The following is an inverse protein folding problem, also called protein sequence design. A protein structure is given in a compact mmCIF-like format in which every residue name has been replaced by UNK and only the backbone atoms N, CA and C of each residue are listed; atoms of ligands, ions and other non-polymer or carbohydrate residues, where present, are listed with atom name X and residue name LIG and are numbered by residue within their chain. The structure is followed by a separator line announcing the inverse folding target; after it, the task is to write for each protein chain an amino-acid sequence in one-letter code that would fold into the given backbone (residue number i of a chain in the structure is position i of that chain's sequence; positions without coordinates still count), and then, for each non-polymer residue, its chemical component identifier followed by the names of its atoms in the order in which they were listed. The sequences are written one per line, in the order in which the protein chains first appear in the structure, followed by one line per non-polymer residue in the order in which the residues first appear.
data_IF_916113384328
#
_entry.id   IF_916113384328
#
_cell.length_a   1.000
_cell.length_b   1.000
_cell.length_c   1.000
_cell.angle_alpha   90.00
_cell.angle_beta   90.00
_cell.angle_gamma   90.00
#
_symmetry.space_group_name_H-M   'P 1'
#
loop_
_entity.id
_entity.type
_entity.pdbx_description
1 polymer ?
#
# COMPACT_ATOMS: atom_id res chain seq x y z
N UNK A 1 18.45 -1.18 -15.95
CA UNK A 1 17.12 -1.42 -15.83
C UNK A 1 15.98 -0.39 -15.74
N UNK A 2 15.25 -0.42 -16.26
CA UNK A 2 14.35 1.23 -16.01
C UNK A 2 13.29 0.95 -15.39
N UNK A 3 13.07 1.83 -14.86
CA UNK A 3 11.65 1.34 -13.74
C UNK A 3 10.54 1.53 -14.51
N UNK A 4 9.26 0.61 -14.22
CA UNK A 4 8.27 0.40 -14.75
C UNK A 4 7.20 1.53 -13.99
N UNK A 5 6.13 2.48 -14.75
CA UNK A 5 5.26 2.88 -14.19
C UNK A 5 4.58 2.36 -12.68
N UNK A 6 4.18 1.19 -13.18
CA UNK A 6 3.64 -0.44 -11.65
C UNK A 6 4.31 0.37 -10.65
N UNK A 7 5.83 0.42 -10.86
CA UNK A 7 6.51 0.20 -9.79
C UNK A 7 6.36 1.04 -9.11
N UNK A 8 6.26 2.44 -9.16
CA UNK A 8 6.13 3.80 -8.72
C UNK A 8 5.62 3.37 -7.55
N UNK A 9 4.16 2.71 -7.56
CA UNK A 9 3.35 2.70 -6.03
C UNK A 9 4.61 2.25 -4.92
N UNK A 10 4.77 0.77 -4.89
CA UNK A 10 5.71 0.03 -4.03
C UNK A 10 6.98 0.83 -3.49
N UNK A 11 7.78 1.52 -4.40
CA UNK A 11 8.99 2.72 -3.88
C UNK A 11 8.64 3.76 -3.59
N UNK A 12 7.02 4.66 -3.32
CA UNK A 12 6.72 5.47 -2.54
C UNK A 12 5.99 5.72 -1.36
N UNK A 13 5.09 4.26 -1.64
CA UNK A 13 4.48 4.18 0.26
C UNK A 13 5.09 4.35 1.12
N UNK A 14 6.29 4.41 1.33
CA UNK A 14 7.26 4.02 2.60
C UNK A 14 7.18 5.22 3.26
N UNK A 15 7.29 6.92 2.26
CA UNK A 15 6.73 7.76 2.87
C UNK A 15 5.84 7.97 3.42
N UNK A 16 4.65 7.96 3.28
CA UNK A 16 3.26 8.05 4.31
C UNK A 16 2.95 7.36 5.65
N UNK A 17 3.40 5.69 5.12
CA UNK A 17 3.43 4.52 6.23
C UNK A 17 4.57 4.82 7.36
N UNK A 18 5.85 5.97 7.09
CA UNK A 18 6.69 6.31 8.12
C UNK A 18 6.48 7.97 8.28
N UNK A 19 5.89 8.42 7.85
CA UNK A 19 5.92 10.20 8.19
C UNK A 19 4.46 10.15 9.24
N UNK A 20 3.29 9.74 8.53
CA UNK A 20 1.87 9.86 9.38
C UNK A 20 2.06 9.09 10.86
N UNK A 21 2.56 7.99 10.97
CA UNK A 21 2.67 7.93 12.09
C UNK A 21 3.52 8.07 13.00
N UNK A 22 4.56 8.96 12.34
CA UNK A 22 5.17 9.88 13.05
C UNK A 22 4.97 11.33 13.64
N UNK A 23 4.28 11.70 12.50
CA UNK A 23 3.48 13.16 13.17
C UNK A 23 2.27 12.98 14.17
N UNK A 24 2.10 11.85 14.72
CA UNK A 24 1.15 11.47 15.42
C UNK A 24 1.91 11.00 16.96
N UNK A 25 3.03 10.57 16.91
CA UNK A 25 4.00 10.06 17.90
C UNK A 25 4.11 12.00 18.31
N UNK A 26 4.95 12.75 17.20
CA UNK A 26 4.99 14.10 17.96
C UNK A 26 3.76 14.88 18.29
N UNK A 27 2.15 14.81 18.00
CA UNK A 27 1.63 15.30 18.74
C UNK A 27 0.89 14.67 20.06
N UNK A 28 0.87 13.54 20.07
CA UNK A 28 1.23 12.91 21.42
C UNK A 28 2.31 13.71 22.24
N UNK A 29 3.31 13.66 22.05
CA UNK A 29 4.42 14.19 22.94
C UNK A 29 4.21 15.78 23.01
N UNK A 30 3.54 16.37 21.62
CA UNK A 30 3.19 17.92 22.11
C UNK A 30 1.95 18.12 23.08
N UNK A 31 1.27 16.81 23.16
CA UNK A 31 -0.02 17.36 24.12
C UNK A 31 0.83 17.01 25.38
N UNK A 32 1.57 15.85 25.49
CA UNK A 32 1.94 15.36 27.08
C UNK A 32 2.67 16.43 27.26
N UNK A 33 3.51 17.28 26.58
CA UNK A 33 4.56 18.35 27.13
C UNK A 33 4.05 19.85 27.28
N UNK A 34 3.03 19.94 26.33
CA UNK A 34 2.63 21.19 25.95
C UNK A 34 3.77 21.86 25.29
N UNK A 35 4.68 21.15 24.81
CA UNK A 35 5.74 22.13 23.96
C UNK A 35 5.52 22.31 22.48
N UNK A 36 5.29 23.64 22.01
CA UNK A 36 5.08 24.13 20.99
C UNK A 36 5.98 23.82 19.44
N UNK A 37 7.36 23.38 20.15
CA UNK A 37 7.91 22.68 19.11
C UNK A 37 7.82 21.59 18.82
N UNK A 38 7.05 20.48 19.48
CA UNK A 38 6.91 19.52 19.13
C UNK A 38 5.42 19.74 18.05
N UNK A 39 4.97 20.76 18.43
CA UNK A 39 3.42 21.00 18.19
C UNK A 39 3.50 21.31 16.55
N UNK A 40 4.81 22.05 16.11
CA UNK A 40 5.39 22.29 14.50
C UNK A 40 5.89 21.38 14.22
N UNK A 41 6.44 20.83 14.85
CA UNK A 41 7.45 19.15 14.03
C UNK A 41 6.28 18.36 13.65
N UNK A 42 4.94 18.49 14.14
CA UNK A 42 4.06 17.16 14.08
C UNK A 42 2.70 17.87 12.92
N UNK A 43 3.20 19.37 13.30
CA UNK A 43 2.17 19.90 11.68
C UNK A 43 3.26 20.08 10.43
N UNK A 44 4.26 19.63 10.54
CA UNK A 44 4.84 19.51 9.30
C UNK A 44 4.93 18.41 8.61
N UNK A 45 4.95 17.25 9.62
CA UNK A 45 5.05 15.62 9.44
C UNK A 45 3.32 15.16 8.43
N UNK A 46 2.81 15.98 9.32
CA UNK A 46 1.18 15.56 8.63
C UNK A 46 0.85 16.09 7.43
N UNK A 47 1.20 17.37 7.06
CA UNK A 47 1.43 17.94 5.57
C UNK A 47 2.54 16.96 4.38
N UNK A 48 3.90 16.65 5.03
CA UNK A 48 4.74 16.03 4.40
C UNK A 48 3.97 14.41 4.16
N UNK A 49 3.64 13.88 4.99
CA UNK A 49 2.89 12.55 5.17
C UNK A 49 1.63 12.67 4.30
N UNK A 50 1.02 13.61 4.21
CA UNK A 50 -0.27 13.82 3.63
C UNK A 50 -0.27 13.88 1.82
N UNK A 51 0.70 14.77 1.84
CA UNK A 51 1.33 14.94 0.14
C UNK A 51 2.03 13.62 -0.18
N UNK A 52 2.46 12.80 0.49
CA UNK A 52 2.90 11.42 -0.03
C UNK A 52 1.93 10.71 -0.01
N UNK A 53 0.66 10.40 1.02
CA UNK A 53 -0.41 9.57 0.89
C UNK A 53 -0.60 9.69 -0.68
N UNK A 54 -1.17 11.26 -1.09
CA UNK A 54 -1.69 11.52 -1.77
C UNK A 54 -1.06 11.21 -3.43
N UNK A 55 0.15 11.32 -3.02
CA UNK A 55 1.13 10.95 -4.55
C UNK A 55 0.97 9.56 -4.27
N UNK A 56 0.88 8.82 -3.11
CA UNK A 56 1.03 7.17 -3.51
C UNK A 56 0.02 6.67 -3.73
N UNK A 57 -1.29 7.32 -3.47
CA UNK A 57 -2.47 6.96 -3.56
C UNK A 57 -2.58 6.73 -5.36
N UNK A 58 -2.31 8.04 -5.63
CA UNK A 58 -2.10 8.00 -7.35
C UNK A 58 -1.41 7.24 -8.28
N UNK A 59 -0.35 6.61 -7.42
CA UNK A 59 0.59 5.78 -8.13
C UNK A 59 0.15 4.33 -7.86
N UNK A 60 -0.76 3.97 -6.80
CA UNK A 60 -1.47 2.71 -6.40
C UNK A 60 -2.73 2.63 -7.31
N UNK A 61 -3.49 3.60 -7.44
CA UNK A 61 -4.59 3.61 -8.56
C UNK A 61 -3.67 3.39 -9.82
N UNK A 62 -2.92 3.71 -10.63
CA UNK A 62 -2.33 3.72 -11.56
C UNK A 62 -1.76 2.11 -12.24
N UNK A 63 -1.04 1.83 -10.80
CA UNK A 63 -0.30 0.18 -11.14
C UNK A 63 -1.63 -0.59 -10.66
N UNK A 64 -2.98 -0.29 -10.23
CA UNK A 64 -3.62 -1.34 -10.27
C UNK A 64 -4.35 -1.91 -11.17
N UNK A 65 -4.41 -0.69 -12.45
CA UNK A 65 -4.62 -1.17 -14.18
C UNK A 65 -3.55 -1.88 -14.43
N UNK A 66 -2.23 -1.79 -13.55
CA UNK A 66 -0.63 -2.82 -14.80
C UNK A 66 -1.10 -3.95 -14.41
N UNK A 67 -1.83 -4.55 -13.32
CA UNK A 67 -1.57 -5.70 -12.96
C UNK A 67 -2.81 -7.28 -13.37
N UNK A 68 -3.00 -7.56 -14.12
CA UNK A 68 -4.01 -8.96 -14.00
C UNK A 68 -4.39 -9.87 -12.94
N UNK A 69 -5.45 -9.62 -12.57
CA UNK A 69 -6.59 -10.10 -11.56
C UNK A 69 -7.77 -11.21 -11.84
N UNK A 70 -7.33 -12.26 -12.36
CA UNK A 70 -8.43 -13.16 -12.24
C UNK A 70 -8.68 -13.98 -11.26
N UNK A 71 -7.52 -14.16 -10.44
CA UNK A 71 -8.04 -14.51 -9.24
C UNK A 71 -8.73 -14.11 -7.98
N UNK A 72 -10.09 -14.40 -8.07
CA UNK A 72 -11.65 -13.33 -7.52
C UNK A 72 -10.45 -12.87 -5.62
N UNK A 73 -9.96 -13.80 -5.01
CA UNK A 73 -9.22 -13.39 -3.68
C UNK A 73 -7.88 -11.95 -3.93
N UNK A 74 -7.18 -12.31 -4.80
CA UNK A 74 -6.51 -11.32 -5.18
C UNK A 74 -7.18 -10.05 -5.76
N UNK A 75 -8.16 -10.02 -5.78
CA UNK A 75 -8.83 -8.91 -6.92
C UNK A 75 -9.60 -8.03 -5.85
N UNK A 76 -10.02 -8.66 -4.76
CA UNK A 76 -10.95 -8.27 -3.79
C UNK A 76 -10.24 -8.18 -2.86
N UNK A 77 -9.25 -8.00 -2.96
CA UNK A 77 -7.94 -8.14 -1.92
C UNK A 77 -7.56 -6.81 -1.89
N UNK A 78 -7.31 -6.88 -3.60
CA UNK A 78 -7.06 -5.20 -4.07
C UNK A 78 -7.76 -3.95 -3.54
N UNK A 79 -9.17 -5.17 -3.85
CA UNK A 79 -9.85 -3.53 -3.54
C UNK A 79 -10.32 -3.21 -2.65
N UNK A 80 -9.77 -4.12 -1.57
CA UNK A 80 -10.09 -3.94 -0.16
C UNK A 80 -8.92 -2.66 0.07
N UNK A 81 -7.88 -3.83 0.13
CA UNK A 81 -6.94 -2.71 -0.07
C UNK A 81 -6.82 -0.75 -0.65
N UNK A 82 -6.76 -0.89 -1.56
CA UNK A 82 -7.73 0.58 -2.47
C UNK A 82 -8.64 1.01 -1.86
N UNK A 83 -9.75 0.74 -1.18
CA UNK A 83 -10.64 1.04 -0.69
C UNK A 83 -10.05 1.59 0.86
N UNK A 84 -9.19 0.97 1.47
CA UNK A 84 -9.07 1.23 2.93
C UNK A 84 -8.14 2.74 2.57
N UNK A 85 -7.02 2.55 1.86
CA UNK A 85 -5.91 3.12 1.47
C UNK A 85 -6.86 4.64 1.08
N UNK A 86 -8.11 4.64 0.55
CA UNK A 86 -8.67 5.84 -0.06
C UNK A 86 -8.83 6.89 1.14
N UNK A 87 -9.96 5.67 1.93
CA UNK A 87 -10.29 6.23 3.51
C UNK A 87 -9.00 6.67 4.50
N UNK A 88 -7.83 6.32 4.59
CA UNK A 88 -7.04 6.48 5.34
C UNK A 88 -6.52 8.03 4.90
N UNK A 89 -6.36 7.58 3.88
CA UNK A 89 -5.62 9.17 2.52
C UNK A 89 -6.53 10.23 3.10
N UNK A 90 -8.12 10.04 2.94
CA UNK A 90 -8.83 11.00 3.30
C UNK A 90 -8.91 11.76 4.77
N UNK A 91 -8.70 10.82 5.55
CA UNK A 91 -8.77 10.86 7.03
C UNK A 91 -7.42 12.10 7.11
N UNK A 92 -6.28 11.56 7.19
CA UNK A 92 -5.62 11.97 7.02
C UNK A 92 -5.10 13.60 6.29
N UNK A 93 -6.20 13.74 5.11
CA UNK A 93 -6.42 15.12 4.94
C UNK A 93 -7.00 15.96 5.53
N UNK A 94 -8.21 15.15 6.10
CA UNK A 94 -8.91 16.04 7.04
C UNK A 94 -8.15 16.03 8.79
N UNK A 95 -6.89 15.46 8.96
CA UNK A 95 -6.42 15.71 9.99
C UNK A 95 -5.36 17.00 10.00
N UNK A 96 -4.33 16.68 8.50
CA UNK A 96 -3.88 17.78 8.17
C UNK A 96 -4.21 19.07 8.41
N UNK A 97 -5.91 19.13 7.40
CA UNK A 97 -6.53 20.44 7.19
C UNK A 97 -6.33 20.91 8.28
N UNK A 98 -7.21 20.03 9.67
CA UNK A 98 -7.25 20.76 11.40
C UNK A 98 -5.91 21.01 11.76
N UNK A 99 -4.97 20.50 10.98
CA UNK A 99 -3.20 21.05 12.26
C UNK A 99 -2.69 21.54 11.36
N UNK A 100 -3.28 22.48 10.46
CA UNK A 100 -2.83 23.94 9.89
C UNK A 100 -2.81 24.99 10.87
N UNK A 101 -4.01 24.87 11.51
CA UNK A 101 -4.65 26.14 11.98
C UNK A 101 -5.14 25.64 13.60
N UNK A 102 -5.00 24.51 14.07
CA UNK A 102 -4.91 24.14 15.37
C UNK A 102 -3.82 23.80 15.91
N UNK A 103 -3.48 23.52 17.59
CA UNK A 103 -2.84 23.09 18.35
C UNK A 103 -3.33 21.14 18.10
N UNK A 104 -2.48 20.47 18.20
CA UNK A 104 -2.98 19.20 18.81
C UNK A 104 -3.92 19.09 19.75
N UNK A 105 -4.41 17.82 19.72
CA UNK A 105 -5.48 17.42 21.09
C UNK A 105 -4.96 15.84 21.03
N UNK A 106 -5.64 15.27 22.23
CA UNK A 106 -5.74 14.53 22.51
C UNK A 106 -6.59 13.53 21.48
N UNK A 107 -7.86 13.88 21.68
CA UNK A 107 -8.71 13.39 21.10
C UNK A 107 -8.37 13.17 19.36
N UNK A 108 -7.69 14.16 18.90
CA UNK A 108 -7.47 14.33 17.18
C UNK A 108 -6.03 13.44 17.17
N UNK A 109 -5.51 12.97 18.32
CA UNK A 109 -3.94 12.38 18.07
C UNK A 109 -4.82 11.05 18.34
N UNK A 110 -5.43 10.53 18.89
CA UNK A 110 -6.57 9.09 19.12
C UNK A 110 -7.15 8.53 18.20
N UNK A 111 -7.64 9.49 16.99
CA UNK A 111 -7.97 9.32 15.91
C UNK A 111 -7.54 9.14 14.89
N UNK A 112 -5.70 9.66 14.87
CA UNK A 112 -4.64 9.61 14.76
C UNK A 112 -4.23 8.21 14.44
N UNK A 113 -3.91 7.88 16.02
CA UNK A 113 -3.87 6.30 15.77
C UNK A 113 -4.92 5.83 15.38
N UNK A 114 -5.88 5.54 15.38
CA UNK A 114 -6.39 4.40 14.84
C UNK A 114 -6.41 4.93 13.41
N UNK A 115 -6.82 5.88 12.59
CA UNK A 115 -6.05 5.78 11.62
C UNK A 115 -4.93 5.00 10.81
N UNK A 116 -3.79 5.22 11.89
CA UNK A 116 -2.88 4.72 11.53
C UNK A 116 -2.39 3.37 11.59
N UNK A 117 -3.27 2.49 12.67
CA UNK A 117 -3.65 1.15 12.77
C UNK A 117 -4.36 0.53 11.43
N UNK A 118 -5.38 1.33 10.67
CA UNK A 118 -5.82 0.98 9.91
C UNK A 118 -5.03 1.02 8.73
N UNK A 119 -3.77 2.35 8.69
CA UNK A 119 -3.45 1.67 7.70
C UNK A 119 -2.37 0.65 7.39
N UNK A 120 -1.86 0.05 9.03
CA UNK A 120 -1.02 -0.86 9.10
C UNK A 120 -1.41 -2.29 8.50
N UNK A 121 -2.87 -2.07 9.05
CA UNK A 121 -3.54 -3.81 8.13
C UNK A 121 -4.01 -3.60 6.93
N UNK A 122 -4.17 -1.75 5.79
CA UNK A 122 -4.33 -1.86 4.71
C UNK A 122 -2.55 -1.89 4.04
N UNK A 123 -1.57 -1.93 4.82
CA UNK A 123 -0.32 -2.36 4.93
C UNK A 123 0.09 -3.75 4.79
N UNK A 124 -0.81 -4.40 5.42
CA UNK A 124 -0.41 -6.04 5.59
C UNK A 124 -1.01 -6.85 4.65
N UNK A 125 -2.28 -6.31 3.99
CA UNK A 125 -2.92 -6.52 3.00
C UNK A 125 -2.08 -6.70 1.45
N UNK A 126 -1.48 -5.34 1.48
CA UNK A 126 -0.16 -5.12 -0.04
C UNK A 126 1.18 -6.14 0.37
N UNK A 127 1.26 -6.54 1.23
CA UNK A 127 2.16 -7.36 1.70
C UNK A 127 1.89 -8.71 1.04
N UNK A 128 0.46 -9.16 1.93
CA UNK A 128 -0.45 -10.63 1.09
C UNK A 128 -0.41 -10.22 -0.13
N UNK A 129 -0.56 -9.36 -0.91
CA UNK A 129 -0.67 -9.38 -2.79
C UNK A 129 0.24 -9.67 -3.10
N UNK A 130 1.64 -8.80 -2.94
CA UNK A 130 2.57 -8.96 -3.46
C UNK A 130 3.64 -10.45 -3.03
N UNK A 131 3.35 -11.09 -1.94
CA UNK A 131 4.17 -11.96 -1.21
C UNK A 131 3.88 -13.45 -1.60
N UNK A 132 2.67 -12.86 -1.31
CA UNK A 132 2.05 -15.02 -1.63
C UNK A 132 0.75 -14.88 -2.68
N UNK A 133 0.31 -13.89 -3.71
CA UNK A 133 -0.54 -13.65 -4.22
C UNK A 133 0.30 -13.35 -5.58
N UNK A 134 1.18 -12.68 -5.93
CA UNK A 134 2.22 -12.62 -7.23
C UNK A 134 1.79 -11.55 -7.73
N UNK A 135 0.90 -10.28 -6.89
CA UNK A 135 0.59 -9.08 -7.62
C UNK A 135 1.72 -8.00 -7.88
N UNK A 136 2.26 -7.79 -8.83
CA UNK A 136 2.77 -6.50 -9.32
C UNK A 136 4.18 -7.43 -9.46
N UNK A 137 4.58 -8.54 -8.99
CA UNK A 137 5.55 -8.97 -8.92
C UNK A 137 6.08 -9.89 -10.65
N UNK A 138 6.61 -9.07 -11.75
CA UNK A 138 7.16 -9.70 -13.19
C UNK A 138 6.10 -10.77 -13.62
N UNK A 139 6.23 -10.91 -15.12
CA UNK A 139 5.24 -11.78 -16.14
C UNK A 139 5.26 -13.37 -15.36
N UNK A 140 5.00 -13.79 -14.79
CA UNK A 140 4.75 -14.70 -14.14
C UNK A 140 4.05 -15.90 -15.56
N UNK A 141 4.53 -17.00 -15.24
CA UNK A 141 4.67 -18.15 -16.47
C UNK A 141 2.67 -17.60 -17.24
N UNK A 142 2.43 -18.20 -18.30
CA UNK A 142 1.77 -18.38 -19.14
C UNK A 142 -0.12 -19.10 -18.36
N UNK A 143 0.50 -19.63 -17.46
CA UNK A 143 -0.34 -20.40 -16.80
C UNK A 143 -0.91 -20.16 -15.21
N UNK A 144 -0.15 -18.26 -14.74
CA UNK A 144 -0.76 -17.47 -13.92
C UNK A 144 -2.11 -16.87 -13.93
N UNK A 145 -2.61 -17.21 -13.05
CA UNK A 145 -3.62 -16.46 -12.61
C UNK A 145 -3.97 -15.14 -12.60
N UNK A 146 -2.92 -14.16 -11.93
CA UNK A 146 -2.34 -13.36 -11.64
C UNK A 146 -0.97 -12.49 -12.41
N UNK A 147 -0.94 -11.66 -12.52
CA UNK A 147 0.90 -11.19 -13.14
C UNK A 147 0.13 -9.34 -13.46
N UNK A 148 1.46 -9.29 -14.00
CA UNK A 148 2.01 -7.56 -14.31
C UNK A 148 2.01 -7.45 -15.76
N UNK A 149 0.59 -6.70 -16.41
CA UNK A 149 0.97 -6.33 -17.95
C UNK A 149 1.79 -4.75 -18.23
N UNK A 150 2.65 -4.78 -19.00
CA UNK A 150 3.75 -3.89 -19.19
C UNK A 150 3.25 -2.66 -19.34
N UNK A 151 3.48 -1.91 -18.83
CA UNK A 151 3.44 -0.38 -18.38
C UNK A 151 4.33 0.06 -18.83
N UNK A 152 3.86 1.66 -19.29
CA UNK A 152 5.34 2.30 -19.88
C UNK A 152 6.80 1.75 -18.88
N UNK A 153 7.66 2.85 -19.66
CA UNK A 153 9.27 2.92 -18.27
C UNK A 153 8.87 4.56 -17.43
N UNK A 154 9.15 4.46 -16.31
CA UNK A 154 8.41 5.84 -15.49
C UNK A 154 9.36 6.96 -16.27
N UNK A 155 10.25 6.86 -16.52
CA UNK A 155 11.00 8.00 -16.76
C UNK A 155 11.01 8.51 -18.83
N UNK A 156 9.25 7.67 -19.53
CA UNK A 156 9.09 8.15 -20.97
C UNK A 156 8.08 8.77 -21.14
N UNK A 157 8.49 9.57 -22.43
CA UNK A 157 6.87 10.34 -22.70
C UNK A 157 5.36 10.22 -22.18
N UNK A 158 5.17 8.64 -22.64
CA UNK A 158 4.31 8.36 -21.98
C UNK A 158 3.45 8.06 -21.13
N UNK A 159 4.08 8.54 -19.59
CA UNK A 159 4.59 7.87 -18.41
C UNK A 159 3.16 8.74 -17.70
N UNK A 160 3.30 10.15 -17.93
CA UNK A 160 2.65 10.89 -17.27
C UNK A 160 1.20 11.32 -17.86
N UNK A 161 0.85 10.42 -19.24
CA UNK A 161 -0.43 10.09 -19.24
C UNK A 161 -1.25 8.78 -19.32
N UNK A 162 -0.29 7.85 -19.18
CA UNK A 162 -0.46 6.85 -18.70
C UNK A 162 -1.06 6.82 -17.33
N UNK A 163 0.19 7.08 -16.39
CA UNK A 163 -0.47 7.77 -14.99
C UNK A 163 -1.59 8.30 -14.41
N UNK A 164 -2.26 8.90 -15.12
CA UNK A 164 -3.47 10.15 -14.81
C UNK A 164 -4.67 8.77 -15.70
N UNK A 165 -4.78 8.26 -16.63
CA UNK A 165 -5.78 7.90 -17.45
C UNK A 165 -6.11 6.30 -16.67
N UNK A 166 -4.70 5.78 -16.20
CA UNK A 166 -4.62 4.23 -15.55
C UNK A 166 -5.22 4.99 -13.53
N UNK A 167 -4.87 5.64 -13.08
CA UNK A 167 -5.25 6.30 -11.77
C UNK A 167 -7.24 6.75 -12.14
N UNK A 168 -7.22 6.94 -13.25
CA UNK A 168 -8.82 7.49 -13.49
C UNK A 168 -9.79 6.44 -13.59
N UNK A 169 -9.18 5.18 -14.38
CA UNK A 169 -9.62 3.75 -14.26
C UNK A 169 -9.68 3.22 -13.43
N UNK A 170 -8.96 3.34 -12.02
CA UNK A 170 -8.39 2.64 -11.00
C UNK A 170 -9.73 2.93 -9.74
N UNK A 171 -9.72 4.41 -10.15
CA UNK A 171 -11.11 5.08 -9.43
C UNK A 171 -12.24 4.40 -9.98
N UNK A 172 -12.71 4.99 -11.33
CA UNK A 172 -13.82 3.62 -11.79
C UNK A 172 -13.87 2.83 -11.33
N UNK A 173 -12.72 1.64 -11.19
CA UNK A 173 -13.28 0.42 -10.85
C UNK A 173 -13.33 0.18 -9.63
N UNK A 174 -12.56 1.12 -8.80
CA UNK A 174 -12.88 1.23 -7.23
C UNK A 174 -14.29 1.12 -6.91
N UNK A 175 -15.57 2.01 -7.39
CA UNK A 175 -16.46 2.48 -7.83
C UNK A 175 -17.50 1.81 -7.92
N UNK A 176 -16.87 1.07 -9.27
CA UNK A 176 -17.94 0.15 -9.72
C UNK A 176 -18.17 -1.37 -8.83
N UNK A 177 -17.01 -1.50 -8.14
CA UNK A 177 -16.80 -2.87 -7.28
C UNK A 177 -17.53 -2.82 -6.27
N UNK A 178 -17.00 -1.42 -5.60
CA UNK A 178 -18.19 -1.04 -4.17
C UNK A 178 -19.53 -1.08 -4.46
N UNK A 179 -19.74 -0.79 -5.42
CA UNK A 179 -21.59 -0.50 -6.07
C UNK A 179 -21.72 -2.08 -6.33
N UNK A 180 -21.16 -2.67 -6.65
CA UNK A 180 -21.32 -4.49 -6.79
C UNK A 180 -21.32 -5.73 -5.47
N UNK A 181 -20.88 -4.56 -4.50
CA UNK A 181 -20.91 -5.52 -2.98
C UNK A 181 -22.49 -4.87 -2.61
N UNK A 182 -22.45 -3.39 -2.74
CA UNK A 182 -23.43 -3.07 -2.06
C UNK A 182 -25.04 -3.75 -2.95
N UNK A 183 -24.89 -3.57 -3.96
CA UNK A 183 -26.15 -4.43 -4.82
C UNK A 183 -26.19 -5.79 -4.27
N UNK A 184 -25.06 -6.78 -3.81
CA UNK A 184 -25.13 -8.18 -3.65
C UNK A 184 -24.64 -8.88 -4.74
N UNK A 185 -24.53 -8.26 -5.65
CA UNK A 185 -24.52 -9.25 -7.26
C UNK A 185 -22.97 -9.55 -7.34
N UNK A 186 -22.18 -9.61 -6.36
CA UNK A 186 -20.68 -10.04 -6.57
C UNK A 186 -20.58 -9.97 -5.11
N UNK A 187 -20.68 -11.00 -3.98
CA UNK A 187 -20.33 -11.15 -2.26
C UNK A 187 -18.58 -10.85 -2.54
N UNK A 188 -17.68 -10.45 -1.14
CA UNK A 188 -16.46 -10.44 -1.20
C UNK A 188 -15.85 -11.83 -1.05
N UNK A 189 -15.18 -12.09 -1.65
CA UNK A 189 -14.10 -13.75 -1.70
C UNK A 189 -14.11 -13.83 -0.01
N UNK A 190 -13.95 -14.95 0.59
CA UNK A 190 -14.17 -15.21 1.66
C UNK A 190 -12.68 -14.38 2.38
N UNK A 191 -11.54 -15.59 1.59
CA UNK A 191 -9.89 -15.12 2.00
C UNK A 191 -9.65 -13.43 1.44
N UNK A 192 -10.07 -12.75 0.99
CA UNK A 192 -9.56 -11.51 1.01
C UNK A 192 -9.32 -10.42 1.76
N UNK A 193 -10.23 -10.75 3.06
CA UNK A 193 -9.09 -10.21 4.16
C UNK A 193 -7.88 -10.31 4.85
N UNK A 194 -7.65 -11.27 4.49
CA UNK A 194 -6.35 -11.69 4.61
C UNK A 194 -5.83 -12.42 5.64
N UNK A 195 -6.80 -12.44 6.45
CA UNK A 195 -7.13 -13.31 8.11
C UNK A 195 -8.80 -13.71 7.94
N UNK A 196 -8.81 -14.97 9.13
CA UNK A 196 -9.91 -15.12 9.17
C UNK A 196 -10.23 -16.79 8.20
N UNK A 197 -11.55 -16.95 8.71
CA UNK A 197 -12.17 -18.50 8.26
C UNK A 197 -12.67 -17.52 6.32
N UNK A 198 -11.52 -19.09 6.10
CA UNK A 198 -11.72 -18.90 4.27
C UNK A 198 -10.26 -18.33 3.86
N UNK A 199 -9.43 -17.98 4.70
CA UNK A 199 -7.84 -17.37 4.46
C UNK A 199 -6.77 -18.93 4.80
N UNK A 200 -6.58 -19.17 3.15
CA UNK A 200 -5.59 -19.91 3.21
C UNK A 200 -4.36 -19.43 2.79
N UNK A 201 -2.96 -19.28 3.26
CA UNK A 201 -1.89 -19.00 3.02
C UNK A 201 -1.28 -20.09 1.94
N UNK A 202 -0.52 -19.72 0.72
CA UNK A 202 -0.27 -20.76 -0.16
C UNK A 202 0.53 -21.92 0.72
N UNK A 203 0.72 -23.07 0.12
CA UNK A 203 1.26 -24.12 0.82
C UNK A 203 3.07 -23.42 0.72
N UNK A 204 3.69 -23.41 1.70
CA UNK A 204 5.20 -23.75 1.83
C UNK A 204 5.82 -25.00 1.23
N UNK A 205 6.23 -24.81 0.06
CA UNK A 205 6.65 -26.51 -0.40
C UNK A 205 7.74 -27.06 1.18
N UNK A 206 7.35 -28.40 0.72
CA UNK A 206 7.91 -29.29 1.84
C UNK A 206 9.44 -29.33 1.47
N UNK A 207 9.91 -28.91 0.42
CA UNK A 207 11.22 -29.22 -0.08
C UNK A 207 11.76 -28.06 0.77
N UNK A 208 12.95 -28.91 2.03
CA UNK A 208 13.81 -28.29 2.33
C UNK A 208 14.88 -27.63 1.76
N UNK A 209 14.87 -26.00 2.41
CA UNK A 209 16.30 -25.47 1.05
C UNK A 209 17.22 -26.05 1.19
N UNK A 210 17.36 -26.80 0.19
CA UNK A 210 18.96 -27.57 -0.54
C UNK A 210 19.69 -26.59 -0.43
N UNK A 211 20.57 -26.77 0.89
CA UNK A 211 22.56 -26.00 1.13
C UNK A 211 22.67 -25.65 -0.64
N UNK A 212 22.83 -24.74 -1.30
CA UNK A 212 23.37 -24.66 -2.84
C UNK A 212 24.79 -25.30 -2.51
N UNK A 213 24.86 -26.59 -3.30
CA UNK A 213 25.92 -27.16 -3.31
C UNK A 213 27.13 -26.68 -4.23
N UNK A 214 26.43 -25.77 -4.94
CA UNK A 214 27.57 -25.17 -5.66
C UNK A 214 28.26 -23.91 -5.23
N UNK A 215 28.15 -23.42 -3.94
CA UNK A 215 29.26 -22.49 -3.62
C UNK A 215 30.25 -23.25 -2.86
N UNK A 216 31.29 -22.67 -4.05
CA UNK A 216 32.82 -23.18 -3.80
C UNK A 216 33.05 -23.07 -2.23
N UNK A 217 33.21 -24.54 -1.26
CA UNK A 217 34.27 -24.42 -0.19
C UNK A 217 35.47 -23.39 -0.69
N UNK A 218 35.21 -22.29 -0.03
CA UNK A 218 35.99 -21.39 0.63
C UNK A 218 37.21 -22.31 1.34
N UNK A 219 38.46 -22.50 0.50
CA UNK A 219 39.85 -23.63 0.68
C UNK A 219 40.47 -21.99 1.24
N UNK A 220 39.56 -21.18 2.11
CA UNK A 220 40.63 -20.27 2.77
C UNK A 220 42.61 -21.07 3.36
N UNK A 221 43.87 -21.40 2.83
CA UNK A 221 44.78 -21.82 3.20
C UNK A 221 44.57 -21.40 4.84
N UNK A 222 44.87 -22.11 5.70
CA UNK A 222 45.41 -21.72 7.13
C UNK A 222 46.99 -21.49 7.39
N UNK A 223 46.57 -20.32 7.58
CA UNK A 223 48.54 -19.74 8.26
C UNK A 223 48.03 -19.76 9.86
#
# INVERSE_FOLDING_TARGET
MKMLLHELHPSVVHAPLALLPTATVADFIAVASGDRAWAKVGRRLWVAGTLSALFSGVAGLASSQEVRLEDPRARDMVFLHGMGNAVVTLGAVGVTLWRLNRPPSLTQSLIALLANSAALYTATLGGKMVYELGVGINPMPADARSGTLKGPPLLSREAPGALVRDALQGVRWLFRRARSIWEGSRPLHSGAKGFGRGYESPPMPDEALVPDSTEPRSDAPRM
#
